data_IF_742564738223
#
_entry.id   IF_742564738223
#
_cell.length_a   1.000
_cell.length_b   1.000
_cell.length_c   1.000
_cell.angle_alpha   90.00
_cell.angle_beta   90.00
_cell.angle_gamma   90.00
#
_symmetry.space_group_name_H-M   'P 1'
#
loop_
_entity.id
_entity.type
_entity.pdbx_description
1 polymer ?
#
# COMPACT_ATOMS: atom_id res chain seq x y z
N UNK A 1 -22.34 4.96 14.31
CA UNK A 1 -21.28 6.15 14.63
C UNK A 1 -20.56 5.50 14.57
N UNK A 2 -19.27 5.33 13.59
CA UNK A 2 -18.10 5.29 13.86
C UNK A 2 -17.38 5.54 12.80
N UNK A 3 -17.09 7.04 13.21
CA UNK A 3 -16.28 8.01 11.81
C UNK A 3 -14.90 6.76 11.49
N UNK A 4 -14.89 6.45 10.27
CA UNK A 4 -13.59 5.93 9.02
C UNK A 4 -12.81 7.24 9.74
N UNK A 5 -12.21 8.04 10.63
CA UNK A 5 -11.27 9.06 10.47
C UNK A 5 -10.45 8.79 8.79
N UNK A 6 -10.13 9.73 8.18
CA UNK A 6 -8.58 9.50 7.05
C UNK A 6 -8.22 9.20 7.39
N UNK A 7 -8.33 7.97 6.45
CA UNK A 7 -6.77 6.94 6.72
C UNK A 7 -5.86 7.20 5.97
N UNK A 8 -4.95 7.68 6.60
CA UNK A 8 -3.52 7.55 6.04
C UNK A 8 -2.71 6.77 6.43
N UNK A 9 -2.90 5.34 6.10
CA UNK A 9 -2.28 4.23 6.28
C UNK A 9 -1.43 3.88 4.53
N UNK A 10 -1.49 4.64 4.15
CA UNK A 10 -1.05 4.10 2.49
C UNK A 10 0.29 4.88 2.37
N UNK A 11 1.20 4.03 2.39
CA UNK A 11 2.92 4.14 2.46
C UNK A 11 3.12 4.31 0.75
N UNK A 12 3.60 5.09 0.03
CA UNK A 12 4.86 5.39 -0.99
C UNK A 12 6.09 5.22 -1.10
N UNK A 13 7.29 3.92 -1.96
CA UNK A 13 8.02 4.30 -2.08
C UNK A 13 8.60 4.05 -3.07
N UNK A 14 9.73 4.28 -3.62
CA UNK A 14 10.40 4.54 -5.34
C UNK A 14 11.12 2.69 -5.12
N UNK A 15 10.73 2.71 -6.00
CA UNK A 15 11.22 1.13 -6.93
C UNK A 15 12.13 1.74 -7.96
N UNK A 16 12.03 2.96 -8.89
CA UNK A 16 12.86 2.95 -9.79
C UNK A 16 12.63 4.78 -10.19
N UNK A 17 13.47 5.60 -11.25
CA UNK A 17 13.05 6.64 -11.25
C UNK A 17 11.60 6.99 -11.88
N UNK A 18 11.01 6.47 -12.19
CA UNK A 18 9.25 6.73 -12.64
C UNK A 18 8.37 5.65 -11.47
N UNK A 19 8.74 4.84 -10.67
CA UNK A 19 7.59 3.92 -10.73
C UNK A 19 7.48 4.25 -8.61
N UNK A 20 6.26 4.45 -8.29
CA UNK A 20 5.90 4.75 -6.98
C UNK A 20 4.86 3.69 -6.40
N UNK A 21 4.81 2.31 -6.05
CA UNK A 21 3.99 1.86 -5.52
C UNK A 21 3.52 2.32 -4.30
N UNK A 22 2.00 2.38 -4.19
CA UNK A 22 1.34 2.65 -3.08
C UNK A 22 0.85 1.38 -2.32
N UNK A 23 1.23 1.28 -1.33
CA UNK A 23 1.01 0.18 0.02
C UNK A 23 0.59 -0.02 1.32
N UNK A 24 -0.04 -0.93 1.44
CA UNK A 24 0.07 -0.71 3.15
C UNK A 24 0.22 -1.96 4.24
N UNK A 25 0.31 -2.29 4.67
CA UNK A 25 0.64 -3.61 5.76
C UNK A 25 -0.46 -3.66 6.80
N UNK A 26 -1.28 -4.41 6.58
CA UNK A 26 -2.55 -4.96 7.24
C UNK A 26 -2.67 -5.93 8.36
N UNK A 27 -2.75 -6.20 9.23
CA UNK A 27 -3.13 -7.51 10.27
C UNK A 27 -1.83 -7.49 11.04
N UNK A 28 -1.59 -8.72 11.75
CA UNK A 28 -0.02 -8.92 12.76
C UNK A 28 -0.28 -10.60 12.66
N UNK A 29 0.57 -11.22 13.12
CA UNK A 29 1.26 -12.94 13.28
C UNK A 29 0.59 -13.59 11.58
N UNK A 30 0.18 -14.39 11.72
CA UNK A 30 -0.41 -15.35 10.48
C UNK A 30 -1.49 -14.50 9.57
N UNK A 31 -2.09 -13.71 10.02
CA UNK A 31 -2.93 -12.58 9.35
C UNK A 31 -2.45 -11.58 8.78
N UNK A 32 -1.38 -11.15 8.87
CA UNK A 32 -0.17 -10.29 8.39
C UNK A 32 -0.54 -10.27 6.71
N UNK A 33 -0.78 -9.43 5.71
CA UNK A 33 -0.85 -9.05 4.81
C UNK A 33 -0.72 -7.99 3.92
N UNK A 34 0.05 -8.18 2.64
CA UNK A 34 0.54 -6.56 2.04
C UNK A 34 -0.73 -6.54 1.24
N UNK A 35 -1.14 -5.46 1.32
CA UNK A 35 -2.31 -4.56 -0.03
C UNK A 35 -1.33 -3.48 -0.70
N UNK A 36 -1.56 -4.02 -2.08
CA UNK A 36 -1.03 -3.15 -3.09
C UNK A 36 -2.67 -2.23 -3.85
N UNK A 37 -2.30 -1.26 -3.31
CA UNK A 37 -3.69 -0.09 -4.13
C UNK A 37 -2.73 0.07 -5.91
N UNK A 38 -1.72 0.67 -5.99
CA UNK A 38 -1.59 0.93 -7.59
C UNK A 38 0.30 0.32 -7.50
N UNK A 39 0.50 -0.42 -8.52
CA UNK A 39 1.65 -0.90 -9.48
C UNK A 39 1.71 -0.45 -10.57
N UNK A 40 1.78 0.63 -11.13
CA UNK A 40 1.81 1.15 -12.57
C UNK A 40 3.45 1.17 -13.20
N UNK A 41 3.04 0.01 -13.82
CA UNK A 41 4.01 -0.67 -15.48
C UNK A 41 5.62 -1.36 -14.42
N UNK A 42 5.48 -2.14 -14.36
CA UNK A 42 7.01 -3.09 -14.97
C UNK A 42 6.41 -4.82 -15.20
N UNK A 43 5.92 -4.73 -16.50
CA UNK A 43 6.24 -6.31 -17.27
C UNK A 43 6.51 -5.27 -18.47
N UNK A 44 7.44 -5.48 -19.36
CA UNK A 44 7.52 -5.74 -20.12
C UNK A 44 8.97 -6.94 -20.02
#
# INVERSE_FOLDING_TARGET
MDGAGCSTDWWSRRINQADRPVYRVEGAGDAQRLEIAQCRFHYD
#
